data_IF_487497175750
#
_entry.id   IF_487497175750
#
_cell.length_a   1.000
_cell.length_b   1.000
_cell.length_c   1.000
_cell.angle_alpha   90.00
_cell.angle_beta   90.00
_cell.angle_gamma   90.00
#
_symmetry.space_group_name_H-M   'P 1'
#
loop_
_entity.id
_entity.type
_entity.pdbx_description
1 polymer ?
#
# COMPACT_ATOMS: atom_id res chain seq x y z
N UNK A 1 17.31 23.20 -30.75
CA UNK A 1 16.59 21.92 -30.45
C UNK A 1 16.89 21.95 -28.98
N UNK A 2 15.56 21.33 -28.21
CA UNK A 2 15.52 20.97 -27.08
C UNK A 2 15.68 20.24 -26.47
N UNK A 3 17.26 19.44 -25.72
CA UNK A 3 17.32 18.38 -25.46
C UNK A 3 16.49 17.70 -24.68
N UNK A 4 16.08 16.39 -24.64
CA UNK A 4 15.03 16.21 -23.54
C UNK A 4 16.02 15.92 -22.30
N UNK A 5 15.40 16.81 -21.37
CA UNK A 5 15.94 16.45 -20.00
C UNK A 5 15.68 15.44 -19.56
N UNK A 6 16.70 15.07 -19.01
CA UNK A 6 17.49 13.60 -18.55
C UNK A 6 16.48 13.18 -16.88
N UNK A 7 15.70 12.13 -17.25
CA UNK A 7 15.02 11.72 -16.08
C UNK A 7 15.13 12.05 -14.99
N UNK A 8 14.98 12.25 -13.91
CA UNK A 8 15.61 12.86 -12.47
C UNK A 8 15.19 11.10 -11.62
N UNK A 9 16.30 11.16 -10.91
CA UNK A 9 16.39 10.03 -10.29
C UNK A 9 15.97 10.44 -8.74
N UNK A 10 15.16 9.02 -8.64
CA UNK A 10 15.15 8.97 -6.79
C UNK A 10 15.73 7.29 -6.17
N UNK A 11 15.65 7.35 -5.29
CA UNK A 11 16.21 6.81 -4.09
C UNK A 11 15.84 4.93 -4.40
N UNK A 12 16.12 3.63 -4.80
CA UNK A 12 15.71 2.77 -5.17
C UNK A 12 14.92 2.27 -3.85
N UNK A 13 13.56 1.63 -3.17
CA UNK A 13 13.30 1.20 -2.02
C UNK A 13 12.02 0.24 -2.76
N UNK A 14 12.54 -0.88 -1.92
CA UNK A 14 11.68 -2.29 -2.72
C UNK A 14 10.19 -1.63 -1.74
N UNK A 15 10.05 -1.26 -0.91
CA UNK A 15 8.62 -0.85 -0.54
C UNK A 15 8.37 0.31 -1.36
N UNK A 16 8.68 1.33 -2.15
CA UNK A 16 8.04 1.93 -3.41
C UNK A 16 7.60 1.15 -4.47
N UNK A 17 8.73 -0.12 -4.91
CA UNK A 17 8.13 -0.90 -5.79
C UNK A 17 7.38 -1.36 -5.90
N UNK A 18 6.95 -2.42 -4.65
CA UNK A 18 5.88 -2.91 -3.74
C UNK A 18 4.52 -2.18 -4.06
N UNK A 19 4.87 -0.89 -3.32
CA UNK A 19 3.52 0.09 -2.98
C UNK A 19 3.22 0.21 -5.16
N UNK A 20 4.17 0.61 -5.67
CA UNK A 20 3.80 1.10 -6.94
C UNK A 20 2.85 0.11 -7.51
N UNK A 21 3.23 -1.16 -7.16
CA UNK A 21 2.06 -2.65 -7.66
C UNK A 21 0.70 -2.26 -7.02
N UNK A 22 1.03 -2.41 -6.00
CA UNK A 22 -0.08 -2.68 -5.10
C UNK A 22 -1.11 -1.77 -4.75
N UNK A 23 -0.39 -0.60 -4.36
CA UNK A 23 -0.56 0.49 -3.57
C UNK A 23 -1.79 1.34 -4.05
N UNK A 24 -2.62 1.07 -4.66
CA UNK A 24 -4.04 1.27 -5.11
C UNK A 24 -5.34 0.93 -4.72
N UNK A 25 -5.96 1.67 -4.07
CA UNK A 25 -7.54 1.08 -3.69
C UNK A 25 -8.23 -0.40 -4.38
N UNK A 26 -8.32 -0.21 -5.47
CA UNK A 26 -8.91 -1.43 -6.32
C UNK A 26 -7.55 -2.65 -6.36
N UNK A 27 -6.34 -2.47 -6.32
CA UNK A 27 -5.38 -3.49 -6.03
C UNK A 27 -5.88 -4.20 -4.87
N UNK A 28 -6.33 -3.55 -3.65
CA UNK A 28 -5.96 -4.17 -2.32
C UNK A 28 -7.69 -4.88 -2.40
N UNK A 29 -8.28 -4.75 -2.60
CA UNK A 29 -9.78 -4.97 -2.91
C UNK A 29 -9.46 -5.91 -4.27
N UNK A 30 -9.04 -6.32 -5.24
CA UNK A 30 -8.45 -7.36 -5.87
C UNK A 30 -8.41 -8.32 -5.16
N UNK A 31 -6.55 -7.99 -4.76
CA UNK A 31 -5.94 -9.21 -3.65
C UNK A 31 -6.73 -9.54 -2.26
N UNK A 32 -7.54 -9.05 -1.92
CA UNK A 32 -8.22 -9.32 -0.57
C UNK A 32 -9.64 -10.34 -0.55
N UNK A 33 -10.11 -10.12 -2.10
CA UNK A 33 -10.83 -10.84 -3.06
C UNK A 33 -10.46 -12.31 -3.65
N UNK A 34 -8.98 -12.54 -4.03
CA UNK A 34 -8.40 -13.47 -3.83
C UNK A 34 -7.69 -14.27 -2.62
N UNK A 35 -7.96 -13.89 -1.85
CA UNK A 35 -7.17 -14.47 -0.37
C UNK A 35 -8.62 -14.94 0.11
N UNK A 36 -9.38 -14.26 0.15
CA UNK A 36 -11.26 -15.09 0.20
C UNK A 36 -11.40 -16.16 -0.09
N UNK A 37 -10.01 -16.39 -1.17
CA UNK A 37 -10.53 -17.81 -2.20
C UNK A 37 -11.58 -17.56 -3.52
N UNK A 38 -11.92 -16.09 -3.66
CA UNK A 38 -12.65 -15.56 -5.09
C UNK A 38 -11.46 -15.98 -6.14
N UNK A 39 -11.79 -16.76 -7.12
CA UNK A 39 -11.20 -16.79 -8.39
C UNK A 39 -11.92 -16.55 -9.57
N UNK A 40 -13.11 -16.53 -9.47
CA UNK A 40 -14.01 -16.22 -11.00
C UNK A 40 -14.16 -14.80 -10.88
N UNK A 41 -14.28 -14.26 -12.19
CA UNK A 41 -14.70 -12.85 -12.70
C UNK A 41 -15.90 -11.99 -11.85
N UNK A 42 -16.91 -13.28 -12.44
CA UNK A 42 -18.77 -12.81 -11.71
C UNK A 42 -18.24 -12.53 -9.41
N UNK A 43 -17.70 -13.81 -9.49
CA UNK A 43 -17.35 -13.22 -8.10
C UNK A 43 -16.31 -12.04 -7.20
N UNK A 44 -15.72 -11.59 -8.09
CA UNK A 44 -14.55 -10.20 -7.87
C UNK A 44 -15.69 -9.19 -7.83
N UNK A 45 -16.15 -9.11 -9.23
CA UNK A 45 -17.65 -7.88 -9.33
C UNK A 45 -18.59 -8.31 -7.75
N UNK A 46 -19.17 -9.37 -7.71
CA UNK A 46 -20.33 -9.41 -6.56
C UNK A 46 -19.20 -8.93 -5.27
N UNK A 47 -18.05 -9.55 -4.98
CA UNK A 47 -17.36 -9.21 -3.39
C UNK A 47 -16.96 -7.34 -3.71
N UNK A 48 -16.44 -6.77 -4.75
CA UNK A 48 -15.96 -5.56 -4.78
C UNK A 48 -16.51 -4.30 -5.09
N UNK A 49 -17.44 -5.11 -5.72
CA UNK A 49 -18.83 -3.70 -6.72
C UNK A 49 -17.97 -2.82 -7.57
N UNK A 50 -16.68 -3.43 -8.33
CA UNK A 50 -16.09 -2.90 -9.12
C UNK A 50 -16.75 -2.77 -10.48
N UNK A 51 -16.37 -2.20 -11.37
CA UNK A 51 -16.63 -1.69 -12.86
C UNK A 51 -15.73 -2.58 -13.30
N UNK A 52 -16.60 -3.49 -14.54
CA UNK A 52 -16.30 -4.58 -15.29
C UNK A 52 -15.16 -4.39 -15.78
N UNK A 53 -14.86 -3.49 -16.50
CA UNK A 53 -13.48 -2.82 -17.54
C UNK A 53 -12.49 -2.53 -16.59
N UNK A 54 -12.61 -1.81 -15.19
CA UNK A 54 -11.86 -1.87 -14.12
C UNK A 54 -11.13 -2.91 -13.53
N UNK A 55 -12.34 -3.78 -13.75
CA UNK A 55 -11.34 -4.94 -12.84
C UNK A 55 -10.58 -6.06 -14.12
N UNK A 56 -11.22 -5.51 -15.56
CA UNK A 56 -10.02 -6.11 -16.32
C UNK A 56 -8.62 -5.68 -16.55
N UNK A 57 -8.96 -4.71 -16.20
CA UNK A 57 -7.55 -3.42 -16.12
C UNK A 57 -6.78 -4.10 -14.96
N UNK A 58 -7.01 -4.14 -13.91
CA UNK A 58 -6.80 -4.45 -12.68
C UNK A 58 -6.25 -5.77 -12.51
N UNK A 59 -6.94 -7.15 -12.89
CA UNK A 59 -6.82 -8.29 -13.34
C UNK A 59 -5.65 -8.63 -13.77
N UNK A 60 -5.58 -7.78 -15.20
CA UNK A 60 -4.55 -7.96 -16.33
C UNK A 60 -3.14 -7.46 -16.28
N UNK A 61 -3.03 -6.39 -14.95
CA UNK A 61 -1.70 -5.87 -14.56
C UNK A 61 -1.52 -6.53 -13.64
N UNK A 62 -2.04 -7.12 -12.44
CA UNK A 62 -1.53 -8.15 -12.02
C UNK A 62 -0.93 -10.01 -12.44
N UNK A 63 -1.92 -10.32 -13.82
CA UNK A 63 -1.54 -10.94 -14.29
C UNK A 63 -0.01 -10.85 -14.93
N UNK A 64 -0.02 -9.67 -15.44
CA UNK A 64 1.43 -9.25 -16.21
C UNK A 64 2.80 -8.94 -15.33
N UNK A 65 2.21 -8.62 -14.23
CA UNK A 65 3.38 -8.69 -13.02
C UNK A 65 3.56 -9.77 -12.14
N UNK A 66 2.83 -10.99 -12.68
CA UNK A 66 3.03 -12.21 -12.44
C UNK A 66 2.61 -12.70 -10.59
N UNK A 67 1.78 -11.73 -10.70
CA UNK A 67 1.17 -11.89 -9.19
C UNK A 67 -0.24 -12.58 -9.41
N UNK A 68 -1.17 -12.46 -10.22
CA UNK A 68 -2.27 -13.49 -10.73
C UNK A 68 -1.55 -14.70 -11.63
N UNK A 69 -2.28 -15.81 -12.14
CA UNK A 69 -2.45 -16.27 -13.09
C UNK A 69 -3.16 -16.59 -13.56
N UNK A 70 -3.89 -16.61 -15.10
CA UNK A 70 -5.18 -16.87 -15.39
C UNK A 70 -4.76 -18.55 -16.01
N UNK A 71 -6.13 -19.42 -15.94
CA UNK A 71 -6.31 -20.83 -15.81
C UNK A 71 -7.47 -20.86 -15.96
N UNK A 72 -7.44 -21.96 -17.44
CA UNK A 72 -8.69 -22.09 -18.46
C UNK A 72 -9.73 -23.36 -17.63
N UNK A 73 -11.02 -22.92 -16.97
CA UNK A 73 -11.80 -24.19 -16.54
C UNK A 73 -12.95 -24.36 -17.23
N UNK A 74 -12.76 -24.09 -18.45
CA UNK A 74 -14.09 -24.07 -19.65
C UNK A 74 -13.49 -23.68 -20.89
N UNK A 75 -13.66 -24.55 -22.04
CA UNK A 75 -12.91 -24.08 -23.12
C UNK A 75 -14.26 -23.59 -24.13
N UNK A 76 -15.50 -24.16 -24.10
CA UNK A 76 -16.70 -23.61 -24.91
C UNK A 76 -18.12 -23.56 -24.19
N UNK A 77 -17.83 -21.93 -24.08
CA UNK A 77 -17.91 -20.99 -24.10
C UNK A 77 -16.04 -20.70 -23.28
N UNK A 78 -14.74 -20.13 -23.52
CA UNK A 78 -13.72 -20.20 -23.22
C UNK A 78 -13.83 -18.92 -21.90
N UNK A 79 -13.70 -20.07 -20.79
CA UNK A 79 -13.76 -19.56 -19.33
C UNK A 79 -12.34 -19.68 -18.15
N UNK A 80 -12.16 -18.55 -17.71
CA UNK A 80 -11.04 -18.32 -16.93
C UNK A 80 -10.92 -18.63 -15.48
N UNK A 81 -10.27 -18.48 -14.53
CA UNK A 81 -10.00 -18.19 -13.49
C UNK A 81 -8.86 -17.92 -13.09
N UNK A 82 -8.53 -16.97 -12.17
CA UNK A 82 -7.76 -15.99 -11.47
C UNK A 82 -7.02 -16.48 -10.30
N UNK A 83 -5.83 -16.95 -10.31
CA UNK A 83 -5.50 -17.80 -8.95
C UNK A 83 -3.90 -17.14 -8.48
N UNK A 84 -4.13 -16.62 -7.41
CA UNK A 84 -2.38 -16.14 -7.03
C UNK A 84 -1.53 -16.73 -7.24
N UNK A 85 -0.30 -16.68 -7.41
CA UNK A 85 0.60 -17.27 -7.74
C UNK A 85 1.74 -17.46 -6.58
N UNK A 86 3.11 -18.01 -6.44
CA UNK A 86 3.70 -18.09 -5.57
C UNK A 86 4.06 -16.42 -4.82
N UNK A 87 4.33 -15.56 -5.47
CA UNK A 87 4.18 -14.29 -5.39
C UNK A 87 3.28 -13.25 -5.17
N UNK A 88 1.77 -13.74 -5.47
CA UNK A 88 1.00 -13.19 -4.61
C UNK A 88 0.39 -13.76 -3.61
N UNK A 89 0.78 -14.84 -3.62
CA UNK A 89 0.29 -15.46 -1.86
C UNK A 89 1.03 -14.80 -0.95
N UNK A 90 2.95 -14.88 -1.18
CA UNK A 90 3.51 -13.99 -0.26
C UNK A 90 3.23 -12.79 0.14
N UNK A 91 2.12 -12.44 -0.78
CA UNK A 91 1.45 -10.90 -0.19
C UNK A 91 0.55 -11.17 1.21
N UNK A 92 0.00 -12.47 1.66
CA UNK A 92 -0.55 -12.50 2.80
C UNK A 92 -0.16 -12.11 4.03
N UNK A 93 1.62 -12.28 3.91
CA UNK A 93 1.79 -11.42 5.26
C UNK A 93 1.40 -9.68 5.50
N UNK A 94 1.50 -9.23 4.37
CA UNK A 94 1.33 -7.87 4.15
C UNK A 94 -0.02 -7.75 4.53
N UNK A 95 -0.36 -8.07 4.12
CA UNK A 95 -2.40 -8.26 4.17
C UNK A 95 -2.65 -8.42 5.20
N UNK A 96 -1.82 -9.60 6.04
CA UNK A 96 -2.13 -9.36 8.16
C UNK A 96 -1.78 -8.27 8.95
N UNK A 97 -0.48 -7.72 8.23
CA UNK A 97 -0.09 -6.41 9.09
C UNK A 97 -0.72 -5.32 8.69
N UNK A 98 -1.87 -5.21 7.59
CA UNK A 98 -2.77 -4.51 7.55
C UNK A 98 -4.03 -4.34 8.09
N UNK A 99 -4.37 -5.52 8.38
CA UNK A 99 -5.67 -6.46 9.04
C UNK A 99 -5.61 -5.93 10.48
N UNK A 100 -3.99 -6.34 10.90
CA UNK A 100 -3.83 -5.52 11.79
C UNK A 100 -3.64 -4.33 12.58
N UNK A 101 -3.37 -3.72 12.03
CA UNK A 101 -3.64 -1.93 11.83
C UNK A 101 -4.59 -1.58 11.77
N UNK A 102 -5.64 -2.07 10.55
CA UNK A 102 -7.17 -1.93 11.28
C UNK A 102 -7.70 -1.86 12.29
N UNK A 103 -7.51 -3.07 12.47
CA UNK A 103 -8.20 -3.94 14.01
C UNK A 103 -8.15 -3.05 15.21
N UNK A 104 -6.82 -2.59 15.08
CA UNK A 104 -6.41 -1.37 16.58
C UNK A 104 -6.48 -0.26 16.18
N UNK A 105 -7.00 0.44 15.32
CA UNK A 105 -7.51 1.80 14.83
C UNK A 105 -9.07 2.09 14.45
N UNK A 106 -9.58 1.42 14.43
CA UNK A 106 -10.94 0.73 14.06
C UNK A 106 -11.67 -0.05 14.96
N UNK A 107 -11.51 0.25 16.33
CA UNK A 107 -12.58 0.07 17.33
C UNK A 107 -13.52 0.58 17.50
N UNK A 108 -14.34 -0.01 16.67
CA UNK A 108 -16.24 0.33 16.40
C UNK A 108 -16.74 -0.73 17.33
N UNK A 109 -16.96 -0.41 18.45
CA UNK A 109 -18.28 -1.41 19.41
C UNK A 109 -18.97 -2.18 19.01
N UNK A 110 -19.93 -1.10 17.91
CA UNK A 110 -21.11 -2.12 17.05
C UNK A 110 -21.23 -2.32 16.02
N UNK A 111 -19.30 -2.82 15.21
CA UNK A 111 -19.28 -3.26 14.16
C UNK A 111 -17.85 -4.55 14.87
N UNK A 112 -18.07 -5.13 15.13
CA UNK A 112 -17.25 -6.31 15.66
C UNK A 112 -16.42 -6.50 13.80
N UNK A 113 -14.87 -6.06 14.16
CA UNK A 113 -14.39 -6.16 13.17
C UNK A 113 -14.16 -7.61 13.00
N UNK A 114 -14.08 -8.53 11.80
CA UNK A 114 -14.05 -10.07 11.94
C UNK A 114 -13.04 -9.89 12.68
N UNK A 115 -12.78 -10.90 13.80
CA UNK A 115 -11.73 -11.81 14.30
C UNK A 115 -11.10 -12.44 13.55
N UNK A 116 -9.76 -12.27 13.37
CA UNK A 116 -9.32 -12.91 12.08
C UNK A 116 -8.68 -14.38 13.37
N UNK A 117 -9.19 -15.91 13.52
CA UNK A 117 -9.10 -16.82 14.37
C UNK A 117 -7.84 -17.39 14.09
N UNK A 118 -7.21 -17.48 14.79
CA UNK A 118 -5.79 -18.59 14.52
C UNK A 118 -6.47 -20.02 14.68
N UNK A 119 -7.27 -20.67 13.87
CA UNK A 119 -7.48 -21.83 13.49
C UNK A 119 -7.11 -23.00 14.40
N UNK A 120 -6.00 -23.28 14.57
CA UNK A 120 -4.95 -24.47 15.73
C UNK A 120 -5.17 -23.75 17.06
N UNK A 121 -5.67 -22.68 17.28
CA UNK A 121 -5.49 -22.31 18.58
C UNK A 121 -6.89 -21.97 19.15
N UNK A 122 -7.84 -21.22 18.08
CA UNK A 122 -8.88 -20.49 18.36
C UNK A 122 -9.19 -18.86 19.05
N UNK A 123 -7.39 -18.70 19.27
CA UNK A 123 -7.59 -17.42 19.68
C UNK A 123 -7.32 -16.17 18.50
N UNK A 124 -8.02 -15.18 19.10
CA UNK A 124 -8.08 -13.75 18.14
C UNK A 124 -6.37 -13.50 17.71
N UNK A 125 -6.34 -13.76 16.41
CA UNK A 125 -4.88 -13.84 15.93
C UNK A 125 -4.61 -11.80 16.05
N UNK A 126 -3.35 -11.56 16.24
CA UNK A 126 -3.02 -10.34 15.96
C UNK A 126 -1.74 -10.16 15.44
N UNK A 127 -1.66 -9.91 14.23
CA UNK A 127 -0.62 -10.01 13.72
C UNK A 127 0.81 -9.23 14.58
N UNK A 128 2.29 -9.57 14.87
CA UNK A 128 3.29 -8.74 15.32
C UNK A 128 4.44 -8.69 14.54
N UNK A 129 5.19 -7.82 14.31
CA UNK A 129 6.26 -8.34 13.61
C UNK A 129 7.45 -7.98 14.77
N UNK A 130 8.30 -9.44 14.96
CA UNK A 130 9.23 -9.99 15.52
C UNK A 130 10.80 -9.70 14.72
N UNK A 131 11.43 -9.31 15.65
CA UNK A 131 13.08 -9.72 15.31
C UNK A 131 13.31 -11.07 15.10
N UNK A 132 13.31 -11.86 13.42
CA UNK A 132 13.56 -13.53 13.60
C UNK A 132 14.91 -13.56 14.55
N UNK A 133 16.27 -12.73 14.85
CA UNK A 133 17.21 -13.21 15.86
C UNK A 133 16.90 -13.61 17.21
N UNK A 134 16.25 -12.78 17.76
CA UNK A 134 15.54 -12.45 19.05
C UNK A 134 14.32 -12.65 19.56
N UNK A 135 13.48 -12.49 18.43
CA UNK A 135 11.70 -12.62 18.80
C UNK A 135 11.02 -11.52 19.26
N UNK A 136 12.20 -11.11 19.43
CA UNK A 136 11.47 -9.35 19.93
C UNK A 136 10.62 -8.30 19.76
N UNK A 137 9.36 -7.94 19.67
CA UNK A 137 8.61 -7.21 18.90
C UNK A 137 9.32 -5.96 17.92
N UNK A 138 9.23 -5.72 16.78
CA UNK A 138 9.98 -4.77 16.47
C UNK A 138 9.09 -3.39 16.40
N UNK A 139 9.38 -1.96 16.62
CA UNK A 139 9.22 -0.78 16.48
C UNK A 139 9.81 0.09 15.55
N UNK A 140 9.46 0.91 14.97
CA UNK A 140 10.34 2.16 14.06
C UNK A 140 11.40 2.55 14.51
N UNK A 141 11.27 2.82 16.13
CA UNK A 141 12.12 3.42 16.39
C UNK A 141 13.84 2.64 16.88
N UNK A 142 13.47 0.47 16.55
CA UNK A 142 14.40 0.13 17.22
C UNK A 142 15.73 -0.37 15.97
N UNK A 143 15.25 0.24 15.04
CA UNK A 143 15.38 -0.06 13.47
C UNK A 143 16.62 0.81 13.33
N UNK A 144 17.55 0.62 12.14
CA UNK A 144 18.47 0.98 11.13
C UNK A 144 17.96 0.87 10.05
N UNK A 145 17.98 1.49 9.34
CA UNK A 145 17.62 1.19 7.97
C UNK A 145 18.90 1.51 6.89
N UNK A 146 19.76 0.44 6.70
CA UNK A 146 20.96 0.20 5.97
C UNK A 146 20.50 -0.12 4.21
N UNK A 147 21.36 0.66 3.47
CA UNK A 147 21.36 0.35 1.91
C UNK A 147 21.56 -1.19 1.93
N UNK A 148 21.08 -2.07 1.09
CA UNK A 148 20.99 -2.95 0.38
C UNK A 148 21.71 -3.11 -0.71
N UNK A 149 22.04 -3.80 -1.00
CA UNK A 149 23.12 -4.43 -2.47
C UNK A 149 22.53 -3.64 -3.12
N UNK A 150 21.15 -3.51 -3.64
CA UNK A 150 20.29 -3.10 -5.02
C UNK A 150 20.18 -1.31 -4.51
N UNK A 151 20.43 -0.66 -3.56
CA UNK A 151 20.72 0.54 -3.50
C UNK A 151 21.41 1.31 -4.35
N UNK A 152 20.67 2.32 -4.84
CA UNK A 152 20.79 3.39 -5.73
C UNK A 152 19.51 4.09 -6.03
N UNK A 153 19.81 4.50 -7.21
CA UNK A 153 18.79 5.06 -8.00
C UNK A 153 18.36 4.95 -9.34
N UNK A 154 16.97 4.98 -9.43
CA UNK A 154 15.91 4.73 -10.59
C UNK A 154 15.51 6.02 -11.04
N UNK A 155 14.77 5.74 -12.61
CA UNK A 155 14.67 6.80 -13.32
C UNK A 155 13.17 7.20 -12.69
N UNK A 156 12.97 8.47 -11.83
CA UNK A 156 11.30 8.84 -11.36
C UNK A 156 10.44 8.12 -11.95
N UNK A 157 9.11 7.42 -11.14
CA UNK A 157 8.72 6.58 -12.19
C UNK A 157 7.50 7.80 -12.93
N UNK A 158 7.39 7.60 -14.39
CA UNK A 158 6.38 8.53 -14.82
C UNK A 158 5.39 9.11 -14.21
N UNK A 159 5.17 10.26 -13.97
CA UNK A 159 4.16 11.25 -13.43
C UNK A 159 2.96 10.63 -14.30
N UNK A 160 2.34 9.68 -14.14
CA UNK A 160 0.95 9.28 -15.26
C UNK A 160 0.43 10.31 -14.55
N UNK A 161 -0.43 11.47 -14.92
CA UNK A 161 -1.63 12.22 -14.61
C UNK A 161 -2.50 11.00 -14.67
N UNK A 162 -3.21 10.76 -13.30
CA UNK A 162 -3.86 10.10 -13.20
C UNK A 162 -5.01 10.87 -13.65
N UNK A 163 -5.71 10.82 -14.45
CA UNK A 163 -6.69 11.33 -15.14
C UNK A 163 -7.87 10.94 -13.97
N UNK A 164 -8.44 12.06 -12.86
CA UNK A 164 -9.47 11.84 -12.36
C UNK A 164 -10.09 10.61 -11.94
N UNK A 165 -9.78 9.77 -11.43
CA UNK A 165 -10.24 8.18 -11.52
C UNK A 165 -9.75 7.58 -10.32
N UNK A 166 -9.89 8.61 -8.64
CA UNK A 166 -9.45 8.36 -7.42
C UNK A 166 -10.14 9.44 -6.87
N UNK A 167 -10.42 10.74 -7.12
CA UNK A 167 -10.84 11.91 -6.11
C UNK A 167 -12.27 11.95 -6.10
N UNK A 168 -13.09 11.66 -5.76
CA UNK A 168 -14.62 11.66 -5.32
C UNK A 168 -14.62 11.92 -4.15
N UNK A 169 -15.37 12.11 -3.17
CA UNK A 169 -15.26 12.18 -1.47
C UNK A 169 -16.80 11.57 -1.36
N UNK A 170 -16.25 10.05 -1.28
CA UNK A 170 -16.91 8.75 -1.17
C UNK A 170 -16.77 7.47 -0.80
N UNK A 171 -17.26 7.91 1.25
CA UNK A 171 -17.21 7.08 1.90
C UNK A 171 -18.80 5.66 0.88
N UNK A 172 -19.40 6.37 -0.01
CA UNK A 172 -19.98 5.27 -0.98
C UNK A 172 -19.05 4.80 -1.68
N UNK A 173 -19.80 3.50 -1.39
CA UNK A 173 -18.54 2.18 -2.55
C UNK A 173 -19.12 2.65 -3.62
N UNK A 174 -18.30 2.06 -4.73
CA UNK A 174 -18.78 1.43 -6.18
C UNK A 174 -20.12 1.00 -6.44
N UNK A 175 -21.07 1.99 -6.89
CA UNK A 175 -22.41 1.17 -7.52
C UNK A 175 -23.02 1.04 -5.56
N UNK A 176 -22.92 1.89 -4.54
CA UNK A 176 -23.67 2.16 -3.54
C UNK A 176 -23.22 1.35 -2.43
N UNK A 177 -22.69 0.16 -2.81
CA UNK A 177 -22.54 -0.84 -2.06
C UNK A 177 -21.11 -0.25 -0.80
N UNK A 178 -21.16 -0.46 0.60
CA UNK A 178 -20.09 -0.05 1.09
C UNK A 178 -18.75 -0.58 1.17
N UNK A 179 -17.57 -0.13 0.89
CA UNK A 179 -16.65 -0.59 1.37
C UNK A 179 -16.16 -1.76 2.55
N UNK A 180 -15.92 -3.13 2.33
CA UNK A 180 -15.23 -4.13 3.22
C UNK A 180 -15.26 -3.14 3.96
N UNK A 181 -15.81 -3.87 5.22
CA UNK A 181 -15.56 -3.26 6.73
C UNK A 181 -14.16 -3.03 7.10
N UNK A 182 -13.31 -4.52 6.73
CA UNK A 182 -12.12 -4.32 7.02
C UNK A 182 -11.00 -3.88 6.29
N UNK A 183 -11.41 -3.44 5.09
CA UNK A 183 -10.07 -2.94 4.64
C UNK A 183 -10.71 -0.95 4.73
N UNK A 184 -11.24 -0.04 4.98
CA UNK A 184 -11.74 1.09 4.70
C UNK A 184 -10.89 1.96 5.25
N UNK A 185 -10.23 1.96 5.98
CA UNK A 185 -9.39 2.96 6.63
C UNK A 185 -8.27 2.65 6.06
N UNK A 186 -7.70 1.55 5.63
CA UNK A 186 -6.55 0.99 4.85
C UNK A 186 -6.26 1.28 3.07
N UNK A 187 -7.90 1.25 2.63
CA UNK A 187 -8.26 2.03 1.44
C UNK A 187 -7.92 3.18 0.86
N UNK A 188 -8.37 3.86 2.29
CA UNK A 188 -8.16 5.61 2.66
C UNK A 188 -6.66 5.95 2.63
N UNK A 189 -6.21 5.14 3.41
CA UNK A 189 -4.63 5.63 3.55
C UNK A 189 -3.83 4.84 2.74
N UNK A 190 -3.83 3.90 1.80
CA UNK A 190 -2.62 3.11 0.64
C UNK A 190 -3.62 3.47 -0.01
N UNK A 191 -5.06 3.84 -1.00
CA UNK A 191 -5.69 3.74 -2.00
C UNK A 191 -4.86 5.14 -3.03
N UNK A 192 -4.27 6.21 -1.81
CA UNK A 192 -4.07 6.87 -3.04
C UNK A 192 -2.28 6.43 -2.46
N UNK A 193 -1.59 6.13 -4.56
CA UNK A 193 -0.70 5.90 -4.24
C UNK A 193 0.66 6.99 -3.54
N UNK A 194 0.15 8.12 -3.96
CA UNK A 194 1.11 8.90 -3.20
C UNK A 194 1.50 8.99 -1.28
N UNK A 195 -0.30 8.84 -1.12
CA UNK A 195 0.12 8.84 0.29
C UNK A 195 0.64 7.40 0.96
N UNK A 196 0.68 6.40 0.21
CA UNK A 196 1.53 5.39 0.73
C UNK A 196 3.35 5.55 0.36
N UNK A 197 3.60 6.12 -0.66
CA UNK A 197 5.08 6.42 -0.70
C UNK A 197 5.24 7.74 0.47
N UNK A 198 4.42 8.84 0.91
CA UNK A 198 4.73 9.64 1.58
C UNK A 198 5.01 9.01 3.19
N UNK A 199 4.07 7.99 3.28
CA UNK A 199 4.02 7.26 4.33
C UNK A 199 5.42 6.50 4.07
N UNK A 200 5.93 5.61 3.58
CA UNK A 200 7.33 5.27 3.17
C UNK A 200 8.45 5.96 3.42
N UNK A 201 8.08 7.25 2.94
CA UNK A 201 9.68 8.16 3.19
C UNK A 201 9.69 8.77 4.70
N UNK A 202 8.76 8.81 5.27
CA UNK A 202 8.58 9.30 6.64
C UNK A 202 9.00 8.22 7.10
N UNK A 203 8.96 6.97 7.24
CA UNK A 203 10.53 5.79 7.83
C UNK A 203 11.69 6.20 7.33
N UNK A 204 11.78 6.63 6.43
CA UNK A 204 12.79 7.40 5.94
C UNK A 204 13.82 8.44 6.76
N UNK A 205 12.95 8.83 7.23
CA UNK A 205 13.16 9.83 8.47
C UNK A 205 13.28 11.17 7.62
N UNK A 206 12.42 11.37 6.31
CA UNK A 206 11.92 12.74 5.56
C UNK A 206 11.16 13.37 6.55
N UNK A 207 11.02 14.17 6.98
CA UNK A 207 10.21 14.77 8.15
C UNK A 207 9.48 16.27 7.20
N UNK A 208 10.74 16.75 6.32
CA UNK A 208 10.07 18.31 5.34
C UNK A 208 9.91 18.28 4.19
N UNK A 209 8.88 19.21 4.27
CA UNK A 209 8.04 19.53 2.72
C UNK A 209 8.96 19.58 1.63
N UNK A 210 10.47 20.19 1.70
CA UNK A 210 11.60 20.33 0.59
C UNK A 210 12.06 18.96 0.50
N UNK A 211 11.98 18.25 1.40
CA UNK A 211 13.33 17.11 1.21
C UNK A 211 12.16 15.85 0.65
N UNK A 212 10.64 15.73 1.08
CA UNK A 212 9.60 14.86 0.66
C UNK A 212 9.10 14.98 -0.81
N UNK A 213 9.17 16.61 -1.56
CA UNK A 213 9.06 16.82 -2.51
C UNK A 213 10.35 16.33 -3.53
N UNK A 214 11.62 16.99 -3.07
CA UNK A 214 12.75 16.06 -3.66
C UNK A 214 12.41 14.97 -3.94
N UNK A 215 12.39 13.73 -2.76
CA UNK A 215 12.20 12.58 -2.98
C UNK A 215 11.38 11.29 -4.10
N UNK A 216 10.01 12.49 -3.89
CA UNK A 216 9.21 11.97 -4.48
C UNK A 216 8.76 12.34 -5.94
N UNK A 217 9.28 13.62 -6.05
CA UNK A 217 9.10 14.03 -7.16
C UNK A 217 7.69 14.54 -8.19
N UNK A 218 7.09 15.37 -6.89
CA UNK A 218 5.43 15.29 -6.98
C UNK A 218 5.28 17.12 -6.99
N UNK A 219 4.30 17.72 -7.47
CA UNK A 219 3.85 18.47 -7.86
C UNK A 219 3.68 19.25 -6.37
N UNK A 220 4.22 20.94 -6.19
CA UNK A 220 4.02 21.52 -4.57
C UNK A 220 2.63 20.97 -4.26
N UNK A 221 1.12 21.41 -5.30
CA UNK A 221 0.05 21.44 -4.74
C UNK A 221 -0.51 20.14 -4.43
N UNK A 222 0.14 18.96 -5.35
CA UNK A 222 -0.15 17.67 -4.35
C UNK A 222 -0.06 17.41 -3.34
N UNK A 223 1.47 17.37 -3.05
CA UNK A 223 2.18 17.43 -1.82
C UNK A 223 1.42 17.75 -0.61
N UNK A 224 0.96 19.05 -0.83
CA UNK A 224 0.35 20.01 0.13
C UNK A 224 -0.95 18.90 0.21
N UNK A 225 -1.77 18.77 -0.62
CA UNK A 225 -2.79 18.03 -0.31
C UNK A 225 -2.81 16.98 0.61
N UNK A 226 -1.63 16.36 -0.16
CA UNK A 226 -1.95 15.08 0.50
C UNK A 226 -1.08 14.87 1.97
N UNK A 227 -0.45 15.91 2.06
CA UNK A 227 0.03 16.03 3.32
C UNK A 227 -0.87 16.60 4.20
N UNK A 228 -1.84 17.31 4.07
CA UNK A 228 -3.11 17.81 4.59
C UNK A 228 -4.09 16.71 4.67
N UNK A 229 -4.17 15.67 4.55
CA UNK A 229 -5.07 14.60 4.65
C UNK A 229 -4.60 13.75 5.77
N UNK A 230 -2.94 13.47 5.22
CA UNK A 230 -2.32 12.75 6.29
C UNK A 230 -2.48 13.29 7.70
N UNK A 231 -2.29 14.31 8.16
CA UNK A 231 -2.84 15.56 9.32
C UNK A 231 -3.84 15.18 9.76
N UNK A 232 -4.64 15.17 8.85
CA UNK A 232 -6.48 15.52 9.43
C UNK A 232 -7.11 14.20 9.59
N UNK A 233 -6.61 12.37 9.11
CA UNK A 233 -6.46 11.56 9.16
C UNK A 233 -5.81 10.89 10.76
N UNK A 234 -4.67 11.72 11.23
CA UNK A 234 -4.15 11.23 12.26
C UNK A 234 -3.08 10.53 12.27
N UNK A 235 -2.60 10.43 10.94
CA UNK A 235 -1.39 9.73 10.46
C UNK A 235 -0.07 10.31 10.67
N UNK A 236 -0.10 11.46 10.14
CA UNK A 236 0.99 12.65 10.54
C UNK A 236 0.39 13.86 11.49
N UNK A 237 1.70 14.39 11.98
CA UNK A 237 1.08 15.77 12.56
C UNK A 237 2.09 17.26 12.28
N UNK A 238 1.60 17.98 12.25
CA UNK A 238 2.71 19.69 11.81
C UNK A 238 3.12 19.70 13.19
N UNK A 239 4.57 19.77 12.86
CA UNK A 239 5.72 20.11 14.19
C UNK A 239 6.09 21.24 13.64
N UNK A 240 5.79 22.82 14.24
CA UNK A 240 6.62 23.85 14.54
C UNK A 240 8.16 23.40 14.92
N UNK A 241 9.26 23.54 14.11
CA UNK A 241 10.84 23.29 13.97
C UNK A 241 11.38 24.59 14.13
N UNK A 242 11.18 25.93 13.87
CA UNK A 242 11.73 27.04 13.66
C UNK A 242 10.31 28.12 13.62
N UNK A 243 10.79 29.07 14.51
CA UNK A 243 9.65 30.49 14.87
C UNK A 243 9.66 31.78 14.29
N UNK A 244 11.32 31.64 13.11
CA UNK A 244 12.00 33.10 12.80
C UNK A 244 12.75 32.54 11.42
N UNK A 245 12.55 32.12 10.67
CA UNK A 245 10.51 32.56 9.99
C UNK A 245 10.42 31.37 10.36
N UNK A 246 8.91 30.88 10.58
CA UNK A 246 8.24 29.54 10.98
C UNK A 246 8.64 28.48 9.58
N UNK A 247 9.20 27.34 10.63
CA UNK A 247 9.21 26.29 9.63
C UNK A 247 8.76 25.06 10.36
N UNK A 248 7.92 24.17 9.29
CA UNK A 248 7.18 23.12 9.92
C UNK A 248 7.81 22.00 9.16
N UNK A 249 7.32 20.78 9.72
CA UNK A 249 7.54 19.41 9.55
C UNK A 249 6.33 18.84 9.68
N UNK A 250 7.04 17.24 9.33
CA UNK A 250 5.55 16.44 9.44
C UNK A 250 6.35 15.17 9.96
N UNK A 251 5.91 14.96 10.95
CA UNK A 251 5.90 13.57 11.82
C UNK A 251 4.93 12.55 12.25
N UNK A 252 5.64 11.06 11.70
CA UNK A 252 4.37 10.26 12.63
C UNK A 252 4.11 10.75 13.75
N UNK A 253 2.42 10.44 13.58
CA UNK A 253 1.85 9.90 15.14
C UNK A 253 1.78 8.72 15.64
N UNK A 254 1.37 8.10 16.89
CA UNK A 254 0.94 6.92 16.97
C UNK A 254 0.46 5.66 16.20
N UNK A 255 -0.45 6.14 15.83
CA UNK A 255 -1.11 5.68 14.28
C UNK A 255 -0.67 5.65 13.13
N UNK A 256 0.45 6.31 12.57
CA UNK A 256 1.43 6.07 11.75
C UNK A 256 2.46 5.07 12.15
N UNK A 257 3.08 5.54 13.56
CA UNK A 257 3.98 4.57 13.07
C UNK A 257 3.46 3.76 13.55
N UNK A 258 2.76 2.88 14.10
CA UNK A 258 2.12 1.60 13.97
C UNK A 258 1.57 0.91 12.38
N UNK A 259 2.02 1.68 11.58
CA UNK A 259 2.00 1.12 9.97
C UNK A 259 3.16 0.63 9.97
N UNK A 260 4.11 0.94 10.29
CA UNK A 260 5.31 0.32 10.18
C UNK A 260 5.65 -1.37 9.60
N UNK A 261 5.07 -2.06 10.47
CA UNK A 261 5.26 -3.54 10.22
C UNK A 261 4.77 -3.86 8.40
N UNK A 262 3.36 -3.38 8.04
CA UNK A 262 2.93 -3.12 7.04
C UNK A 262 3.97 -2.82 5.64
N UNK A 263 4.92 -1.62 6.14
CA UNK A 263 6.59 -1.36 5.46
C UNK A 263 6.80 -2.00 5.06
N UNK A 264 7.53 -2.53 6.51
CA UNK A 264 8.12 -3.43 6.79
C UNK A 264 8.16 -5.13 5.89
N UNK A 265 7.14 -5.68 6.28
CA UNK A 265 6.30 -6.54 5.07
C UNK A 265 6.19 -6.34 3.91
N UNK A 266 6.34 -5.23 3.33
CA UNK A 266 6.44 -4.91 2.00
C UNK A 266 7.96 -4.99 1.07
N UNK A 267 8.05 -4.42 1.97
CA UNK A 267 9.96 -4.26 1.61
C UNK A 267 10.67 -5.82 1.65
N UNK A 268 10.55 -6.65 2.54
CA UNK A 268 11.05 -7.83 2.14
C UNK A 268 10.20 -8.31 1.37
N UNK A 269 8.49 -8.66 1.12
CA UNK A 269 8.18 -8.67 0.08
C UNK A 269 8.75 -8.18 -1.82
N UNK A 270 9.39 -7.04 -1.77
CA UNK A 270 9.65 -6.36 -2.93
C UNK A 270 11.32 -6.20 -2.87
N UNK A 271 11.54 -7.04 -2.43
CA UNK A 271 13.51 -7.44 -2.17
C UNK A 271 13.20 -8.84 -2.92
N UNK A 272 12.16 -10.00 -2.20
CA UNK A 272 12.24 -11.27 -2.57
C UNK A 272 11.73 -10.90 -3.71
N UNK A 273 10.76 -10.50 -4.76
CA UNK A 273 10.09 -10.74 -6.06
C UNK A 273 10.40 -9.45 -6.75
N UNK A 274 10.82 -8.41 -6.43
CA UNK A 274 10.66 -7.18 -7.16
C UNK A 274 12.34 -6.88 -7.30
N UNK A 275 13.06 -6.85 -7.06
CA UNK A 275 14.84 -7.17 -6.84
C UNK A 275 15.32 -7.19 -8.30
N UNK A 276 15.58 -6.60 -9.13
CA UNK A 276 16.44 -6.52 -10.09
C UNK A 276 17.98 -7.28 -9.94
N UNK A 277 18.31 -7.82 -11.49
CA UNK A 277 19.86 -8.34 -11.08
C UNK A 277 21.14 -8.01 -10.33
N UNK A 278 20.61 -6.49 -9.94
CA UNK A 278 21.76 -5.79 -9.32
C UNK A 278 21.16 -5.67 -7.68
N UNK A 279 20.62 -6.64 -7.40
CA UNK A 279 19.44 -6.57 -6.24
C UNK A 279 18.50 -5.49 -5.81
#
# INVERSE_FOLDING_TARGET
>A
MVQPKAPALVPNSSAARALNLIGDRWTLLVLYAAFMRVSRFEGFIAMTGMARSLLVDRLGRLEAAGVLERRPYQTRPARHEYHLTAMGKDLYDSALMLLGWEMRWRMDPACPSHQIIHDPCGHPLRPVLVCQACTAPVKVRDIVLSPGPGAGSEPAPRARHSRRASDGPGTEGVGGVPLHPMLERSIEVLGDRWTAHLVAASFYGQTRFKDLQAQLKVASNILTDRLTRLVERGMLERRLYQTRPERWEYRLTREGRDFFPLIAALMAWGDRWLSGEAG
#
